data_IF_754712415606
#
_entry.id   IF_754712415606
#
_cell.length_a   1.000
_cell.length_b   1.000
_cell.length_c   1.000
_cell.angle_alpha   90.00
_cell.angle_beta   90.00
_cell.angle_gamma   90.00
#
_symmetry.space_group_name_H-M   'P 1'
#
loop_
_entity.id
_entity.type
_entity.pdbx_description
1 polymer ?
#
# COMPACT_ATOMS: atom_id res chain seq x y z
N UNK A 1 7.72 15.34 -0.15
CA UNK A 1 6.43 14.26 0.04
C UNK A 1 6.93 13.90 1.43
N UNK A 2 6.32 13.32 2.53
CA UNK A 2 6.53 13.05 3.86
C UNK A 2 7.29 11.61 3.63
N UNK A 3 7.99 10.87 4.55
CA UNK A 3 8.75 9.36 4.63
C UNK A 3 7.62 8.47 5.48
N UNK A 4 7.02 7.77 5.27
CA UNK A 4 6.58 6.94 6.45
C UNK A 4 7.13 5.00 6.18
N UNK A 5 6.94 4.49 6.92
CA UNK A 5 7.69 3.56 7.14
C UNK A 5 6.49 2.28 7.50
N UNK A 6 6.71 1.00 6.62
CA UNK A 6 5.66 -0.35 7.28
C UNK A 6 6.53 -0.99 8.10
N UNK A 7 5.27 -1.14 8.77
CA UNK A 7 5.67 -2.08 10.28
C UNK A 7 6.10 -3.64 9.53
N UNK A 8 5.82 -3.95 8.50
CA UNK A 8 6.81 -5.89 8.12
C UNK A 8 8.05 -5.76 8.19
N UNK A 9 8.92 -4.45 8.09
CA UNK A 9 10.45 -4.50 8.70
C UNK A 9 10.76 -4.96 9.84
N UNK A 10 9.77 -4.91 10.83
CA UNK A 10 10.39 -6.11 12.13
C UNK A 10 9.57 -6.83 12.43
N UNK A 11 9.76 -7.67 13.40
CA UNK A 11 8.67 -8.98 14.04
C UNK A 11 8.12 -7.86 15.28
N UNK A 12 7.07 -8.50 15.44
CA UNK A 12 6.11 -8.02 16.38
C UNK A 12 6.45 -7.61 17.61
N UNK A 13 7.34 -8.19 18.50
CA UNK A 13 8.07 -8.43 19.76
C UNK A 13 9.37 -7.38 19.58
N UNK A 14 9.48 -6.94 18.36
CA UNK A 14 10.66 -5.47 18.23
C UNK A 14 9.91 -4.50 17.91
N UNK A 15 8.26 -4.06 17.73
CA UNK A 15 7.94 -2.86 17.32
C UNK A 15 8.20 -1.10 18.53
N UNK A 16 8.41 -1.73 19.70
CA UNK A 16 8.53 -0.82 20.69
C UNK A 16 10.04 -0.07 20.21
N UNK A 17 11.16 -1.01 20.24
CA UNK A 17 12.32 -0.25 19.46
C UNK A 17 12.79 -0.06 18.80
N UNK A 18 11.78 -0.31 17.22
CA UNK A 18 12.01 -0.19 15.99
C UNK A 18 11.15 1.28 15.72
N UNK A 19 9.91 1.73 16.93
CA UNK A 19 9.57 2.99 16.72
C UNK A 19 10.28 3.96 17.44
N UNK A 20 10.97 3.90 18.50
CA UNK A 20 11.57 4.56 18.93
C UNK A 20 13.02 4.79 18.18
N UNK A 21 13.59 3.73 17.57
CA UNK A 21 14.71 4.33 15.92
C UNK A 21 14.29 5.00 15.12
N UNK A 22 13.26 4.65 14.48
CA UNK A 22 12.38 5.38 14.11
C UNK A 22 12.35 7.38 13.94
N UNK A 23 11.80 7.06 15.07
CA UNK A 23 11.78 8.68 15.98
C UNK A 23 12.95 8.86 15.72
N UNK A 24 14.00 8.59 16.44
CA UNK A 24 15.36 9.51 16.56
C UNK A 24 15.97 9.68 15.23
N UNK A 25 15.10 9.05 14.18
CA UNK A 25 15.36 8.83 12.70
C UNK A 25 14.50 10.59 12.04
N UNK A 26 13.80 10.79 12.84
CA UNK A 26 12.69 11.97 12.56
C UNK A 26 11.82 11.27 11.78
N UNK A 27 11.25 9.99 11.50
CA UNK A 27 10.32 9.71 10.74
C UNK A 27 8.92 9.37 11.66
N UNK A 28 8.19 10.22 11.70
CA UNK A 28 6.87 10.13 12.20
C UNK A 28 5.25 9.63 11.75
N UNK A 29 5.74 9.21 10.74
CA UNK A 29 4.47 7.91 9.90
C UNK A 29 4.72 6.62 10.11
N UNK A 30 3.69 5.73 10.08
CA UNK A 30 3.76 4.33 9.94
C UNK A 30 2.81 3.87 8.99
N UNK A 31 3.23 3.09 7.94
CA UNK A 31 2.11 1.82 7.48
C UNK A 31 2.07 0.49 8.40
N UNK A 32 0.42 0.13 8.91
CA UNK A 32 0.74 -1.04 9.52
C UNK A 32 -0.37 -2.03 8.23
N UNK A 33 -0.25 -3.34 8.98
CA UNK A 33 -0.93 -4.38 8.84
C UNK A 33 -2.02 -4.59 9.78
N UNK A 34 -2.91 -4.27 9.17
CA UNK A 34 -4.29 -4.04 9.88
C UNK A 34 -4.78 -5.53 10.96
N UNK A 35 -4.47 -6.54 10.51
CA UNK A 35 -4.47 -7.97 11.21
C UNK A 35 -4.04 -8.08 12.38
N UNK A 36 -2.52 -7.29 11.64
CA UNK A 36 -1.34 -7.49 13.51
C UNK A 36 -1.49 -6.35 14.31
N UNK A 37 -1.80 -5.51 13.41
CA UNK A 37 -2.23 -4.02 14.55
C UNK A 37 -3.35 -4.20 15.55
N UNK A 38 -4.43 -4.71 14.87
CA UNK A 38 -6.05 -4.62 15.87
C UNK A 38 -6.68 -6.00 15.50
N UNK A 39 -6.27 -6.57 15.20
CA UNK A 39 -6.89 -7.96 15.21
C UNK A 39 -7.95 -8.34 13.60
N UNK A 40 -8.85 -9.39 14.30
CA UNK A 40 -9.54 -10.12 13.27
C UNK A 40 -10.83 -8.65 13.14
N UNK A 41 -10.70 -8.09 11.95
CA UNK A 41 -11.41 -6.88 11.20
C UNK A 41 -12.88 -7.28 11.44
N UNK A 42 -13.02 -8.95 11.49
CA UNK A 42 -14.91 -8.89 11.30
C UNK A 42 -15.60 -8.88 13.01
N UNK A 43 -14.50 -8.51 14.12
CA UNK A 43 -15.01 -8.67 15.46
C UNK A 43 -14.19 -7.21 16.14
N UNK A 44 -13.27 -6.91 15.73
CA UNK A 44 -12.92 -5.61 16.07
C UNK A 44 -13.59 -4.26 16.27
N UNK A 45 -13.32 -3.72 17.55
CA UNK A 45 -14.57 -2.37 17.77
C UNK A 45 -13.91 -1.06 17.22
N UNK A 46 -14.47 -0.16 17.35
CA UNK A 46 -14.06 1.32 17.71
C UNK A 46 -13.19 1.37 18.77
N UNK A 47 -13.61 0.89 19.56
CA UNK A 47 -12.74 1.62 20.45
C UNK A 47 -11.69 1.08 20.64
N UNK A 48 -11.22 0.08 20.39
CA UNK A 48 -10.35 -0.71 20.20
C UNK A 48 -8.94 0.34 19.39
N UNK A 49 -9.80 -0.10 17.95
CA UNK A 49 -9.51 0.62 17.09
C UNK A 49 -8.31 2.31 17.47
N UNK A 50 -9.40 3.16 18.17
CA UNK A 50 -9.01 4.11 18.54
C UNK A 50 -8.03 4.18 19.86
N UNK A 51 -8.18 2.83 20.53
CA UNK A 51 -7.18 3.26 21.75
C UNK A 51 -5.76 2.68 21.18
N UNK A 52 -5.86 1.06 20.57
CA UNK A 52 -4.47 1.24 19.75
C UNK A 52 -3.70 2.18 18.82
N UNK A 53 -4.80 3.17 18.07
CA UNK A 53 -4.32 4.52 17.49
C UNK A 53 -3.82 5.84 18.26
N UNK A 54 -4.13 5.43 19.76
CA UNK A 54 -3.80 6.27 20.45
C UNK A 54 -2.38 6.03 21.13
N UNK A 55 -2.29 4.84 21.33
CA UNK A 55 -1.32 4.46 21.59
C UNK A 55 0.13 4.86 20.96
N UNK A 56 -0.02 4.73 19.11
CA UNK A 56 0.74 5.03 18.53
C UNK A 56 1.12 6.30 18.31
N UNK A 57 0.51 7.01 18.76
CA UNK A 57 -0.36 8.56 18.63
C UNK A 57 1.17 8.87 20.00
N UNK A 58 1.26 8.31 21.17
CA UNK A 58 1.73 8.75 22.51
C UNK A 58 3.41 8.18 21.91
N UNK A 59 3.57 7.50 20.84
CA UNK A 59 5.05 6.91 20.97
C UNK A 59 5.43 8.04 19.42
N UNK A 60 4.43 8.57 19.10
CA UNK A 60 4.89 9.76 18.23
C UNK A 60 4.77 9.69 16.82
N UNK A 61 3.58 8.63 16.68
CA UNK A 61 3.26 8.20 15.09
C UNK A 61 1.75 8.33 15.12
N UNK A 62 1.62 9.18 13.59
CA UNK A 62 0.43 8.70 12.89
C UNK A 62 0.36 7.55 12.25
N UNK A 63 -0.89 6.80 12.36
CA UNK A 63 -0.91 5.54 11.25
C UNK A 63 -1.43 6.31 9.61
N UNK A 64 -0.47 6.48 9.09
CA UNK A 64 -0.84 7.13 7.54
C UNK A 64 -1.59 5.92 6.41
N UNK A 65 -1.26 5.16 6.45
CA UNK A 65 -1.72 3.47 5.66
C UNK A 65 -1.74 2.44 6.10
N UNK A 66 -2.39 1.43 4.98
CA UNK A 66 -2.35 -0.08 5.51
C UNK A 66 -2.04 -0.59 4.60
N UNK A 67 -1.65 -1.94 4.82
CA UNK A 67 -0.85 -2.72 3.63
C UNK A 67 -0.88 -4.22 4.11
N UNK A 68 -0.48 -5.27 3.41
CA UNK A 68 -0.71 -6.31 3.56
C UNK A 68 -2.31 -7.00 4.74
N UNK A 69 -2.85 -6.09 3.81
CA UNK A 69 -4.67 -6.27 4.16
C UNK A 69 -5.29 -7.87 4.96
N UNK A 70 -4.45 -8.61 3.98
CA UNK A 70 -5.05 -10.15 4.09
C UNK A 70 -4.16 -11.25 4.41
N UNK A 71 -3.14 -10.28 4.89
CA UNK A 71 -1.84 -11.28 5.53
C UNK A 71 -2.63 -12.31 6.96
N UNK A 72 -2.21 -14.15 6.74
CA UNK A 72 -2.45 -14.81 7.60
C UNK A 72 -3.88 -15.39 6.98
N UNK A 73 -4.88 -14.68 5.88
CA UNK A 73 -6.23 -15.26 5.97
C UNK A 73 -6.14 -16.43 4.62
N UNK A 74 -7.00 -17.71 4.21
CA UNK A 74 -7.28 -18.25 3.32
C UNK A 74 -8.59 -18.21 2.96
N UNK A 75 -8.39 -18.91 0.77
CA UNK A 75 -9.72 -19.15 0.86
C UNK A 75 -10.43 -17.90 0.04
N UNK A 76 -10.59 -16.80 -0.03
CA UNK A 76 -10.36 -15.52 -0.32
C UNK A 76 -10.19 -14.99 -1.52
N UNK A 77 -10.85 -15.48 -2.55
CA UNK A 77 -10.61 -14.85 -3.96
C UNK A 77 -11.49 -13.96 -4.81
N UNK A 78 -11.25 -12.88 -5.36
CA UNK A 78 -12.16 -11.73 -5.90
C UNK A 78 -12.65 -12.36 -7.06
N UNK A 79 -12.18 -13.01 -8.16
CA UNK A 79 -12.74 -13.50 -8.96
C UNK A 79 -12.89 -15.05 -9.11
N UNK A 80 -12.65 -15.68 -7.87
CA UNK A 80 -13.22 -17.06 -7.48
C UNK A 80 -14.99 -17.70 -7.25
N UNK A 81 -15.30 -17.89 -6.24
CA UNK A 81 -16.72 -18.97 -5.91
C UNK A 81 -17.10 -17.21 -5.61
N UNK A 82 -18.49 -17.21 -5.88
CA UNK A 82 -19.22 -16.07 -5.07
C UNK A 82 -19.01 -16.13 -3.14
N UNK A 83 -18.97 -17.60 -3.16
CA UNK A 83 -19.00 -17.35 -1.73
C UNK A 83 -17.59 -16.36 -1.02
N UNK A 84 -16.96 -17.16 -1.67
CA UNK A 84 -15.43 -16.33 -1.62
C UNK A 84 -15.12 -15.23 -1.80
N UNK A 85 -15.57 -14.76 -3.02
CA UNK A 85 -15.43 -13.18 -3.28
C UNK A 85 -16.16 -12.08 -2.17
N UNK A 86 -17.85 -13.12 -1.55
CA UNK A 86 -18.39 -11.95 -0.97
C UNK A 86 -17.80 -12.32 0.65
N UNK A 87 -16.95 -12.92 1.01
CA UNK A 87 -16.05 -13.30 2.41
C UNK A 87 -14.73 -12.28 2.19
N UNK A 88 -14.39 -11.78 1.22
CA UNK A 88 -12.89 -10.89 0.72
C UNK A 88 -14.08 -9.60 0.91
N UNK A 89 -14.78 -9.20 0.53
CA UNK A 89 -15.96 -7.88 0.77
C UNK A 89 -16.06 -7.48 1.67
N UNK A 90 -16.86 -8.57 2.73
CA UNK A 90 -16.59 -8.41 4.03
C UNK A 90 -15.32 -7.69 4.53
N UNK A 91 -14.49 -8.44 4.34
CA UNK A 91 -12.74 -8.08 5.36
C UNK A 91 -12.36 -7.06 4.64
N UNK A 92 -12.81 -6.93 3.52
CA UNK A 92 -12.22 -5.41 2.70
C UNK A 92 -12.76 -4.09 3.20
N UNK A 93 -14.24 -4.44 3.44
CA UNK A 93 -15.33 -3.20 4.21
C UNK A 93 -14.76 -3.23 5.70
N UNK A 94 -14.53 -4.26 6.44
CA UNK A 94 -14.18 -3.58 7.74
C UNK A 94 -13.21 -3.27 8.11
N UNK A 95 -11.91 -3.54 6.79
CA UNK A 95 -10.69 -3.25 7.31
C UNK A 95 -10.78 -1.46 6.64
N UNK A 96 -11.57 -1.36 6.24
CA UNK A 96 -12.19 0.33 5.70
C UNK A 96 -12.74 1.16 6.61
N UNK A 97 -13.32 0.13 7.35
CA UNK A 97 -14.07 0.60 8.84
C UNK A 97 -12.64 1.23 9.96
N UNK A 98 -11.93 0.09 9.95
CA UNK A 98 -10.79 0.32 10.81
C UNK A 98 -10.05 1.31 10.41
N UNK A 99 -9.44 1.47 9.31
CA UNK A 99 -8.83 2.66 8.68
C UNK A 99 -9.32 4.00 8.90
N UNK A 100 -10.71 4.07 8.70
CA UNK A 100 -11.18 5.67 9.13
C UNK A 100 -10.70 5.56 10.69
N UNK A 101 -11.35 4.85 11.21
CA UNK A 101 -11.48 4.44 13.06
C UNK A 101 -10.10 5.17 13.39
N UNK A 102 -9.00 4.57 12.74
CA UNK A 102 -7.36 4.62 12.97
C UNK A 102 -6.66 5.94 12.21
N UNK A 103 -7.95 6.81 11.62
CA UNK A 103 -7.41 8.17 10.65
C UNK A 103 -6.10 7.89 10.03
N UNK A 104 -6.11 6.56 9.34
CA UNK A 104 -5.28 5.90 8.19
C UNK A 104 -6.34 6.27 7.00
N UNK A 105 -5.80 6.44 6.12
CA UNK A 105 -5.80 7.01 4.74
C UNK A 105 -6.49 5.75 3.52
N UNK A 106 -5.17 5.56 2.96
CA UNK A 106 -4.47 4.03 2.23
C UNK A 106 -4.82 3.26 2.16
N UNK A 107 -5.40 2.25 1.97
CA UNK A 107 -5.53 0.84 2.21
C UNK A 107 -5.05 -0.18 0.59
N UNK A 108 -3.47 -0.45 0.92
CA UNK A 108 -2.97 -0.98 -0.30
C UNK A 108 -3.27 -2.57 -0.72
N UNK A 109 -4.25 -2.64 -1.94
CA UNK A 109 -4.71 -4.13 -2.17
C UNK A 109 -3.43 -4.73 -3.19
N UNK A 110 -2.17 -5.07 -2.78
CA UNK A 110 -1.70 -6.25 -3.25
C UNK A 110 -2.08 -7.15 -3.36
N UNK A 111 -1.72 -8.02 -2.89
CA UNK A 111 -2.61 -9.33 -2.66
C UNK A 111 -2.73 -10.30 -3.95
N UNK A 112 -1.63 -10.65 -4.43
CA UNK A 112 -1.40 -11.09 -6.22
C UNK A 112 -2.61 -12.49 -6.28
N UNK A 113 -2.41 -13.20 -4.97
CA UNK A 113 -2.96 -14.83 -5.02
C UNK A 113 -4.63 -14.71 -4.92
N UNK A 114 -5.05 -13.68 -4.69
CA UNK A 114 -6.57 -13.33 -4.19
C UNK A 114 -7.18 -13.07 -5.35
N UNK A 115 -6.56 -12.50 -6.13
CA UNK A 115 -7.26 -11.73 -7.35
C UNK A 115 -6.67 -12.78 -8.90
N UNK A 116 -6.37 -14.23 -8.89
CA UNK A 116 -5.79 -14.73 -9.79
C UNK A 116 -7.23 -14.33 -11.19
N UNK A 117 -7.00 -14.40 -12.43
CA UNK A 117 -7.95 -14.51 -12.95
C UNK A 117 -8.68 -16.16 -13.88
N UNK A 118 -7.45 -16.35 -13.42
CA UNK A 118 -7.47 -17.86 -14.07
C UNK A 118 -8.01 -17.89 -15.75
N UNK A 119 -9.26 -18.78 -16.02
CA UNK A 119 -9.34 -18.76 -17.21
C UNK A 119 -10.18 -17.38 -17.45
N UNK A 120 -10.65 -16.39 -16.98
CA UNK A 120 -11.42 -15.74 -17.53
C UNK A 120 -10.69 -14.61 -18.62
N UNK A 121 -11.49 -13.90 -19.24
CA UNK A 121 -11.20 -12.96 -20.08
C UNK A 121 -10.75 -12.26 -19.65
N UNK A 122 -10.08 -11.35 -20.04
CA UNK A 122 -9.17 -9.99 -19.06
C UNK A 122 -10.46 -9.03 -19.15
N UNK A 123 -11.28 -8.51 -20.00
CA UNK A 123 -12.63 -7.87 -20.57
C UNK A 123 -13.39 -8.78 -19.14
N UNK A 124 -14.17 -10.21 -19.09
CA UNK A 124 -14.79 -10.38 -18.06
C UNK A 124 -14.04 -10.08 -16.39
N UNK A 125 -12.90 -10.39 -16.08
CA UNK A 125 -11.95 -9.77 -15.05
C UNK A 125 -12.33 -8.69 -14.39
N UNK A 126 -12.15 -7.76 -15.22
CA UNK A 126 -12.32 -6.52 -15.12
C UNK A 126 -13.87 -5.81 -14.61
N UNK A 127 -14.63 -6.67 -15.71
CA UNK A 127 -16.24 -5.84 -15.40
C UNK A 127 -16.51 -6.53 -14.19
N UNK A 128 -15.82 -7.98 -13.58
CA UNK A 128 -16.38 -8.40 -12.01
C UNK A 128 -15.92 -7.71 -11.42
N UNK A 129 -14.02 -7.02 -11.54
CA UNK A 129 -13.53 -6.54 -10.30
C UNK A 129 -13.65 -5.08 -10.11
N UNK A 130 -14.37 -4.73 -11.09
CA UNK A 130 -14.66 -3.22 -11.13
C UNK A 130 -15.96 -3.04 -10.20
N UNK A 131 -17.14 -4.31 -10.81
CA UNK A 131 -18.44 -3.99 -9.99
C UNK A 131 -18.22 -4.33 -8.47
N UNK A 132 -17.26 -5.30 -7.99
CA UNK A 132 -16.67 -5.66 -6.51
C UNK A 132 -15.67 -4.68 -5.35
N UNK A 133 -15.20 -3.67 -6.75
CA UNK A 133 -14.27 -2.85 -6.06
C UNK A 133 -15.45 -1.47 -6.23
N UNK A 134 -16.45 -1.37 -6.46
CA UNK A 134 -17.07 -0.15 -6.61
C UNK A 134 -17.86 0.05 -5.34
N UNK A 135 -18.57 -1.09 -4.87
CA UNK A 135 -19.11 -1.43 -3.72
C UNK A 135 -18.13 -1.22 -2.55
N UNK A 136 -16.80 -2.04 -2.54
CA UNK A 136 -15.77 -1.85 -1.38
C UNK A 136 -15.31 -0.48 -1.42
N UNK A 137 -14.68 0.21 -2.36
CA UNK A 137 -14.76 1.70 -2.58
C UNK A 137 -15.95 2.34 -1.88
N UNK A 138 -17.30 2.32 -2.08
CA UNK A 138 -17.77 3.28 -1.90
C UNK A 138 -18.22 3.10 -0.28
N UNK A 139 -18.12 1.96 0.38
CA UNK A 139 -17.82 2.32 1.99
C UNK A 139 -16.76 2.19 2.02
N UNK A 140 -15.55 1.99 1.71
CA UNK A 140 -14.28 2.99 2.54
C UNK A 140 -14.59 4.72 2.41
N UNK A 141 -14.90 4.94 1.19
CA UNK A 141 -15.46 6.68 1.03
C UNK A 141 -16.26 6.71 2.22
N UNK A 142 -17.18 6.31 2.71
CA UNK A 142 -18.01 6.33 3.71
C UNK A 142 -17.62 6.35 4.80
N UNK A 143 -16.71 5.03 5.17
CA UNK A 143 -15.76 5.25 6.52
C UNK A 143 -14.59 6.04 6.43
N UNK A 144 -13.87 7.42 5.34
CA UNK A 144 -12.99 8.39 5.22
C UNK A 144 -11.61 7.64 5.04
N UNK A 145 -11.74 6.38 4.38
CA UNK A 145 -11.10 5.59 4.07
C UNK A 145 -10.99 5.58 2.28
N UNK A 146 -9.79 4.81 1.56
CA UNK A 146 -9.37 4.78 0.58
C UNK A 146 -8.77 3.51 -0.03
N UNK A 147 -9.43 2.47 0.01
CA UNK A 147 -8.70 1.16 -1.00
C UNK A 147 -7.85 1.87 -2.19
N UNK A 148 -6.81 0.93 -2.35
CA UNK A 148 -6.16 1.44 -3.60
C UNK A 148 -5.34 -0.15 -4.23
N UNK A 149 -5.82 -0.43 -5.32
CA UNK A 149 -5.09 -1.12 -5.72
C UNK A 149 -3.88 -1.31 -6.60
N UNK A 150 -3.12 -2.11 -6.29
CA UNK A 150 -1.36 -1.90 -6.65
C UNK A 150 -1.12 -3.23 -7.62
N UNK A 151 -0.38 -3.04 -8.78
CA UNK A 151 -0.12 -3.52 -10.21
C UNK A 151 0.95 -4.53 -9.08
N UNK A 152 0.52 -5.49 -9.64
CA UNK A 152 1.56 -6.60 -9.31
C UNK A 152 2.29 -7.76 -10.34
N UNK A 153 3.60 -7.42 -10.57
CA UNK A 153 4.46 -8.03 -11.78
C UNK A 153 4.11 -10.01 -11.35
N UNK A 154 4.00 -10.54 -12.58
CA UNK A 154 3.85 -11.66 -12.63
C UNK A 154 4.84 -12.86 -12.38
N UNK A 155 6.01 -12.38 -12.00
CA UNK A 155 7.36 -12.45 -11.36
C UNK A 155 6.63 -12.73 -9.45
N UNK A 156 5.50 -12.11 -9.22
CA UNK A 156 4.57 -12.33 -7.72
C UNK A 156 3.90 -13.59 -8.04
N UNK A 157 3.33 -14.05 -8.90
CA UNK A 157 2.53 -14.86 -9.28
C UNK A 157 1.08 -14.33 -9.81
N UNK A 158 0.82 -13.48 -10.15
CA UNK A 158 -0.08 -12.33 -10.63
C UNK A 158 -0.49 -12.99 -11.98
N UNK A 159 -1.78 -12.77 -12.12
CA UNK A 159 -2.40 -13.02 -13.51
C UNK A 159 -3.18 -11.80 -14.16
N UNK A 160 -3.76 -10.81 -13.13
CA UNK A 160 -4.43 -10.01 -13.11
C UNK A 160 -3.96 -8.69 -12.45
N UNK A 161 -4.23 -7.42 -13.60
CA UNK A 161 -3.52 -6.24 -12.98
C UNK A 161 -2.13 -6.42 -13.01
N UNK A 162 -0.71 -6.85 -13.45
CA UNK A 162 0.46 -7.24 -13.63
C UNK A 162 1.19 -5.94 -13.80
N UNK A 163 0.37 -5.27 -14.85
CA UNK A 163 0.86 -3.49 -14.96
C UNK A 163 0.19 -2.87 -14.48
N UNK A 164 0.95 -1.50 -14.25
CA UNK A 164 0.47 0.08 -13.78
C UNK A 164 -0.68 0.45 -14.78
N UNK A 165 -0.96 0.31 -15.93
CA UNK A 165 -1.75 0.92 -17.31
C UNK A 165 -3.18 -0.07 -16.80
N UNK A 166 -3.05 -0.91 -16.27
CA UNK A 166 -4.30 -2.08 -16.01
C UNK A 166 -4.85 -1.93 -14.64
N UNK A 167 -3.66 -1.66 -13.87
CA UNK A 167 -4.63 -1.09 -12.39
C UNK A 167 -5.27 0.34 -12.65
N UNK A 168 -4.69 1.41 -13.34
CA UNK A 168 -5.25 2.23 -13.61
C UNK A 168 -6.48 2.52 -14.52
N UNK A 169 -6.93 1.60 -15.57
CA UNK A 169 -7.87 1.16 -15.98
C UNK A 169 -8.97 0.67 -14.80
N UNK A 170 -8.61 -0.29 -14.46
CA UNK A 170 -9.64 -0.89 -12.97
C UNK A 170 -9.83 0.47 -12.22
N UNK A 171 -8.83 0.78 -12.31
CA UNK A 171 -9.65 2.49 -11.64
C UNK A 171 -10.78 3.89 -12.02
N UNK A 172 -10.72 3.45 -13.07
CA UNK A 172 -11.55 4.40 -13.84
C UNK A 172 -12.51 3.64 -14.07
N UNK A 173 -12.53 2.55 -14.66
CA UNK A 173 -14.03 1.72 -15.02
C UNK A 173 -14.33 1.11 -13.81
N UNK A 174 -14.11 1.05 -12.92
CA UNK A 174 -15.13 1.39 -11.01
C UNK A 174 -15.32 2.46 -10.68
N UNK A 175 -14.46 4.11 -10.98
CA UNK A 175 -15.32 5.37 -10.65
C UNK A 175 -16.08 5.52 -9.18
N UNK A 176 -15.68 4.50 -8.41
CA UNK A 176 -15.71 4.90 -7.18
C UNK A 176 -14.71 5.79 -5.95
N UNK A 177 -15.08 7.23 -5.64
CA UNK A 177 -14.40 8.12 -4.76
C UNK A 177 -13.19 7.11 -3.55
N UNK A 178 -13.36 6.23 -3.45
CA UNK A 178 -12.61 5.22 -2.45
C UNK A 178 -12.06 4.09 -2.95
N UNK A 179 -11.80 4.52 -4.09
CA UNK A 179 -10.97 3.62 -4.98
C UNK A 179 -9.65 4.10 -5.88
N UNK A 180 -8.62 3.74 -5.55
CA UNK A 180 -7.38 4.76 -6.38
C UNK A 180 -6.30 3.72 -6.72
N UNK A 181 -5.33 4.64 -6.98
CA UNK A 181 -4.12 3.90 -7.60
C UNK A 181 -3.27 4.23 -7.10
N UNK A 182 -2.10 2.88 -6.57
CA UNK A 182 -0.94 2.38 -5.82
C UNK A 182 0.09 2.21 -6.76
N UNK A 183 1.40 2.67 -6.71
CA UNK A 183 2.54 2.60 -7.35
C UNK A 183 3.53 2.00 -6.66
N UNK A 184 4.33 0.88 -6.81
CA UNK A 184 5.00 0.29 -5.71
C UNK A 184 6.58 0.44 -6.86
N UNK A 185 7.34 0.83 -6.52
CA UNK A 185 9.20 0.68 -6.78
C UNK A 185 9.26 -0.61 -7.10
N UNK A 186 9.56 -1.39 -6.52
CA UNK A 186 9.91 -2.64 -6.86
C UNK A 186 9.02 -3.77 -7.35
N UNK A 187 7.73 -3.56 -7.42
CA UNK A 187 6.92 -4.14 -8.10
C UNK A 187 7.25 -3.31 -10.03
N UNK A 188 7.29 -2.01 -10.26
CA UNK A 188 7.63 -1.05 -11.75
C UNK A 188 9.13 -1.44 -11.86
N UNK A 189 10.61 -2.35 -11.16
CA UNK A 189 11.35 -2.82 -11.66
C UNK A 189 11.52 -4.11 -12.11
N UNK A 190 10.76 -4.74 -11.48
CA UNK A 190 10.47 -6.13 -12.07
C UNK A 190 9.33 -5.75 -13.32
N UNK A 191 9.17 -5.64 -13.13
CA UNK A 191 7.94 -5.75 -14.49
C UNK A 191 8.61 -4.95 -15.96
N UNK A 192 9.57 -3.64 -15.65
CA UNK A 192 10.31 -3.61 -16.34
C UNK A 192 9.42 -2.38 -17.70
N UNK A 193 8.64 -2.17 -16.71
CA UNK A 193 7.22 -1.67 -17.68
C UNK A 193 8.04 0.29 -17.95
N UNK A 194 7.24 1.00 -18.94
CA UNK A 194 7.88 2.23 -19.23
C UNK A 194 6.83 3.08 -18.39
N UNK A 195 6.64 3.13 -17.06
CA UNK A 195 5.34 3.44 -16.00
C UNK A 195 5.30 5.33 -15.99
N UNK A 196 6.05 5.79 -16.87
CA UNK A 196 6.18 7.41 -16.55
C UNK A 196 5.15 8.38 -17.22
N UNK A 197 5.03 7.86 -18.46
CA UNK A 197 3.94 8.42 -19.15
C UNK A 197 2.38 8.00 -18.58
N UNK A 198 2.40 6.45 -18.42
CA UNK A 198 1.22 5.72 -17.68
C UNK A 198 0.73 6.76 -16.35
N UNK A 199 1.93 7.02 -15.41
CA UNK A 199 1.47 7.21 -14.49
C UNK A 199 1.31 8.84 -14.36
N UNK A 200 2.09 9.68 -15.41
CA UNK A 200 1.49 11.32 -15.71
C UNK A 200 -0.54 11.23 -16.26
N UNK A 201 -0.65 10.40 -16.95
CA UNK A 201 -2.06 10.18 -17.39
C UNK A 201 -2.71 10.29 -16.10
N UNK A 202 -2.50 9.06 -15.41
CA UNK A 202 -3.62 8.29 -14.47
C UNK A 202 -2.97 9.39 -12.92
N UNK A 203 -2.24 10.35 -12.77
CA UNK A 203 -1.94 11.35 -11.57
C UNK A 203 -3.47 11.71 -10.60
N UNK A 204 -4.09 12.04 -11.22
CA UNK A 204 -5.52 12.35 -10.63
C UNK A 204 -5.93 11.05 -9.94
N UNK A 205 -5.62 9.60 -10.35
CA UNK A 205 -5.95 8.16 -9.22
C UNK A 205 -4.98 7.83 -8.35
N UNK A 206 -3.84 8.36 -8.27
CA UNK A 206 -2.85 8.25 -7.93
C UNK A 206 -3.29 8.92 -6.20
N UNK A 207 -3.35 7.78 -5.37
CA UNK A 207 -3.52 8.22 -3.53
C UNK A 207 -2.60 7.46 -2.69
N UNK A 208 -1.52 6.98 -3.35
CA UNK A 208 -0.41 6.07 -2.17
C UNK A 208 1.09 5.57 -3.15
N UNK A 209 2.00 5.60 -2.84
CA UNK A 209 3.19 4.90 -3.19
C UNK A 209 4.21 4.42 -2.54
N UNK A 210 4.58 2.98 -2.81
CA UNK A 210 5.72 1.80 -2.33
C UNK A 210 6.98 3.12 -2.47
N UNK A 211 8.05 3.01 -1.77
CA UNK A 211 9.60 3.26 -2.16
C UNK A 211 9.51 1.40 -1.38
N UNK A 212 9.92 0.62 -2.93
CA UNK A 212 10.17 -1.03 -1.97
C UNK A 212 11.07 -1.36 -3.13
N UNK A 213 12.02 -2.67 -2.57
CA UNK A 213 13.00 -2.60 -3.56
C UNK A 213 12.83 -4.24 -4.44
N UNK A 214 12.72 -4.90 -4.81
CA UNK A 214 12.51 -6.31 -5.72
C UNK A 214 12.31 -7.18 -4.99
N UNK A 215 11.43 -8.00 -4.67
CA UNK A 215 11.48 -8.79 -3.51
C UNK A 215 11.48 -8.27 -1.74
N UNK A 216 11.13 -7.33 -1.60
CA UNK A 216 10.97 -6.26 -0.33
C UNK A 216 12.38 -6.48 0.10
N UNK A 217 13.85 -6.58 -0.56
CA UNK A 217 14.93 -6.69 0.07
C UNK A 217 15.49 -5.19 0.66
N UNK A 218 16.95 -5.04 1.30
CA UNK A 218 17.50 -3.87 1.94
C UNK A 218 17.56 -2.96 0.49
N UNK A 219 17.70 -1.52 1.42
CA UNK A 219 18.08 0.04 0.49
C UNK A 219 19.50 -0.37 0.75
N UNK A 220 20.59 -1.19 0.48
CA UNK A 220 21.71 -1.02 0.74
C UNK A 220 22.24 -0.50 -1.04
N UNK A 221 21.45 -1.34 -1.85
CA UNK A 221 21.75 -0.48 -3.69
C UNK A 221 20.47 -0.38 -4.04
N UNK A 222 20.00 0.96 -3.66
CA UNK A 222 18.81 1.19 -4.25
C UNK A 222 18.47 1.05 -5.88
N UNK A 223 17.39 0.68 -6.57
CA UNK A 223 17.06 0.28 -8.07
C UNK A 223 17.20 1.64 -8.47
N UNK A 224 17.55 1.86 -9.59
CA UNK A 224 17.85 3.46 -10.42
C UNK A 224 16.47 3.58 -10.81
N UNK A 225 15.19 2.61 -10.89
CA UNK A 225 13.83 2.97 -10.81
C UNK A 225 13.15 3.86 -9.89
N UNK A 226 13.75 3.85 -8.18
CA UNK A 226 13.33 4.89 -7.35
C UNK A 226 13.27 6.39 -7.90
N UNK A 227 14.47 6.88 -8.50
CA UNK A 227 14.90 8.23 -8.83
C UNK A 227 14.39 8.93 -10.18
N UNK A 228 13.67 7.57 -11.07
CA UNK A 228 12.55 7.70 -11.94
C UNK A 228 11.30 8.14 -11.32
N UNK A 229 11.26 7.40 -10.69
CA UNK A 229 10.16 7.76 -9.97
C UNK A 229 9.42 8.32 -9.24
N UNK A 230 10.30 8.98 -8.35
CA UNK A 230 10.79 9.85 -7.78
C UNK A 230 10.77 11.72 -8.43
N UNK A 231 11.57 12.10 -9.36
CA UNK A 231 10.69 12.99 -10.79
C UNK A 231 9.53 12.56 -11.20
N UNK A 232 8.67 11.68 -11.44
CA UNK A 232 7.28 11.59 -11.58
C UNK A 232 6.65 12.05 -10.45
N UNK A 233 6.21 11.16 -9.59
CA UNK A 233 5.82 12.15 -8.31
C UNK A 233 6.03 13.53 -8.33
N UNK A 234 6.82 13.87 -8.53
CA UNK A 234 7.19 15.55 -8.56
C UNK A 234 6.37 16.37 -9.41
N UNK A 235 6.52 15.50 -10.70
CA UNK A 235 6.37 16.31 -11.84
C UNK A 235 4.56 16.03 -11.73
N UNK A 236 4.12 15.35 -10.80
CA UNK A 236 3.01 15.57 -11.15
C UNK A 236 2.05 16.42 -9.55
N UNK A 237 2.91 16.44 -8.82
CA UNK A 237 2.62 17.23 -7.64
C UNK A 237 2.22 16.39 -6.65
N UNK A 238 2.50 14.77 -6.49
CA UNK A 238 1.86 14.07 -5.64
C UNK A 238 2.46 14.59 -4.02
N UNK A 239 1.33 15.12 -3.30
CA UNK A 239 1.81 15.57 -2.33
C UNK A 239 1.54 14.03 -1.05
N UNK A 240 1.28 12.88 -1.13
CA UNK A 240 1.32 11.88 -0.26
C UNK A 240 2.37 11.28 0.31
N UNK A 241 2.45 10.90 0.82
CA UNK A 241 3.81 10.29 2.10
C UNK A 241 4.03 8.81 0.63
N UNK A 242 5.42 8.98 0.86
CA UNK A 242 6.36 8.13 0.26
C UNK A 242 6.61 6.71 1.14
N UNK A 243 5.41 5.69 1.24
CA UNK A 243 5.77 4.81 2.03
C UNK A 243 7.07 3.56 1.87
N UNK A 244 8.11 3.52 3.16
CA UNK A 244 9.11 2.23 2.92
C UNK A 244 8.29 1.05 3.12
N UNK A 245 8.14 0.38 1.83
CA UNK A 245 8.15 -1.34 2.35
C UNK A 245 9.09 -2.39 2.14
N UNK A 246 9.61 -2.73 3.39
CA UNK A 246 10.95 -3.88 3.25
C UNK A 246 10.02 -5.20 4.31
N UNK A 247 11.22 -6.22 3.96
CA UNK A 247 10.66 -7.31 4.87
C UNK A 247 11.83 -6.89 6.32
N UNK A 248 11.75 -8.16 7.07
CA UNK A 248 12.34 -7.70 8.37
C UNK A 248 13.83 -8.35 7.83
N UNK A 249 14.92 -7.79 7.48
CA UNK A 249 16.37 -8.11 7.44
C UNK A 249 17.37 -8.40 8.75
N UNK A 250 18.03 -10.01 8.09
CA UNK A 250 18.89 -9.99 8.83
C UNK A 250 19.63 -9.03 10.31
N UNK A 251 20.23 -8.30 9.74
CA UNK A 251 20.93 -6.78 10.79
C UNK A 251 19.95 -6.15 11.40
N UNK A 252 18.58 -6.47 11.20
CA UNK A 252 17.55 -5.32 11.91
C UNK A 252 17.89 -3.85 11.40
N UNK A 253 17.54 -3.53 12.51
CA UNK A 253 17.55 -1.60 12.34
C UNK A 253 18.74 -1.17 11.64
N UNK A 254 19.61 -1.70 11.27
CA UNK A 254 20.79 -1.09 10.46
C UNK A 254 19.99 -1.10 9.07
N UNK A 255 19.26 -2.38 8.41
CA UNK A 255 18.56 -2.10 7.56
C UNK A 255 17.33 -0.29 7.24
N UNK A 256 16.96 -0.46 8.50
CA UNK A 256 15.92 0.37 8.36
C UNK A 256 16.22 1.79 8.25
N UNK A 257 17.51 2.13 9.15
CA UNK A 257 18.49 3.30 8.76
C UNK A 257 18.77 3.36 7.19
N UNK A 258 19.58 2.28 6.76
CA UNK A 258 19.83 2.73 5.29
C UNK A 258 18.39 3.04 4.31
N UNK A 259 17.39 2.26 4.53
CA UNK A 259 16.11 2.50 3.99
C UNK A 259 15.93 4.16 3.95
N UNK A 260 15.57 4.28 5.35
CA UNK A 260 15.33 6.00 5.71
C UNK A 260 16.04 6.81 4.49
N UNK A 261 17.19 6.52 4.72
CA UNK A 261 18.46 7.67 4.69
C UNK A 261 18.42 7.60 2.98
N UNK A 262 18.23 6.43 2.42
CA UNK A 262 18.37 6.50 1.16
C UNK A 262 17.22 6.86 0.33
N UNK A 263 15.99 6.64 1.06
CA UNK A 263 14.58 7.01 0.36
C UNK A 263 14.81 8.29 0.50
N UNK A 264 14.93 9.44 1.74
CA UNK A 264 14.74 10.73 1.86
C UNK A 264 16.04 11.09 0.65
N UNK A 265 17.16 10.71 0.75
CA UNK A 265 18.11 11.14 -0.61
C UNK A 265 17.20 11.60 -1.79
N UNK A 266 16.38 10.56 -2.05
CA UNK A 266 15.96 10.28 -3.57
C UNK A 266 14.38 10.92 -3.45
N UNK A 267 13.41 10.86 -2.67
CA UNK A 267 12.33 11.60 -2.82
C UNK A 267 11.87 12.55 -2.36
N UNK A 268 12.99 13.34 -1.47
CA UNK A 268 13.14 14.65 -0.39
C UNK A 268 14.07 15.72 -1.35
N UNK A 269 14.77 15.57 -1.96
CA UNK A 269 15.87 16.32 -2.53
C UNK A 269 15.31 17.20 -3.66
N UNK A 270 14.77 16.72 -4.45
CA UNK A 270 13.44 17.29 -5.67
C UNK A 270 13.12 18.70 -4.93
N UNK A 271 12.88 18.63 -3.60
CA UNK A 271 11.80 19.49 -3.35
C UNK A 271 12.94 20.82 -2.93
N UNK A 272 14.18 20.60 -2.57
CA UNK A 272 14.97 21.25 -2.45
C UNK A 272 16.04 22.48 -3.56
N UNK A 273 15.53 21.81 -4.66
CA UNK A 273 16.33 22.46 -6.19
C UNK A 273 15.26 23.42 -6.89
N UNK A 274 14.00 23.54 -6.35
CA UNK A 274 12.40 24.25 -6.98
C UNK A 274 12.73 25.64 -5.95
N UNK A 275 13.31 25.54 -5.02
CA UNK A 275 13.20 27.52 -4.15
C UNK A 275 14.57 28.43 -4.47
#
# INVERSE_FOLDING_TARGET
MNVSFSHIAWRPEQEPEALAFLRELGVDEIEVAPLRAFGDPLTTTESSVRERAAWYREQGFRIGSFQALLFGTEGLELLGTEESARRLKSILIAVGRIAGWAGAGPMVFGSPKNRLRRSLSYNDAIQRASGFFREVGDACAEAGSCLVIEANPEAYGADFCTRLEQAAELVQVTGSPGFGLHVDAGGMALSGENFEPILRNAAGLLRHAHASQPNLISFAEPDPVHARLAKVLHEIGYSGSISIEMRAQPDGLVSVKQAVTAVRAIYQQLDSSAA
#
